data_IF_616947710441
#
_entry.id   IF_616947710441
#
_cell.length_a   1.000
_cell.length_b   1.000
_cell.length_c   1.000
_cell.angle_alpha   90.00
_cell.angle_beta   90.00
_cell.angle_gamma   90.00
#
_symmetry.space_group_name_H-M   'P 1'
#
loop_
_entity.id
_entity.type
_entity.pdbx_description
1 polymer ?
#
# COMPACT_ATOMS: atom_id res chain seq x y z
N UNK A 1 7.65 -19.72 -12.07
CA UNK A 1 6.48 -19.58 -11.91
C UNK A 1 5.82 -19.38 -10.53
N UNK A 2 7.24 -19.47 -9.28
CA UNK A 2 7.00 -18.87 -8.40
C UNK A 2 6.17 -17.00 -7.86
N UNK A 3 7.39 -16.72 -8.60
CA UNK A 3 7.33 -15.42 -8.96
C UNK A 3 5.68 -14.59 -9.40
N UNK A 4 5.21 -15.53 -10.59
CA UNK A 4 3.72 -15.15 -10.78
C UNK A 4 2.68 -15.34 -10.01
N UNK A 5 2.83 -16.75 -8.91
CA UNK A 5 1.72 -16.90 -8.24
C UNK A 5 1.99 -15.69 -6.73
N UNK A 6 3.02 -15.50 -6.32
CA UNK A 6 3.12 -14.50 -5.34
C UNK A 6 2.76 -13.31 -5.55
N UNK A 7 3.15 -12.79 -7.28
CA UNK A 7 2.44 -11.49 -7.64
C UNK A 7 0.78 -11.37 -7.47
N UNK A 8 0.06 -13.07 -8.04
CA UNK A 8 -1.25 -12.85 -8.01
C UNK A 8 -2.14 -12.83 -6.80
N UNK A 9 -1.13 -13.53 -5.78
CA UNK A 9 -1.35 -13.37 -4.30
C UNK A 9 -2.03 -11.81 -3.79
N UNK A 10 -0.39 -11.12 -3.87
CA UNK A 10 -0.35 -9.60 -3.70
C UNK A 10 -1.20 -8.83 -4.31
N UNK A 11 -1.84 -9.13 -5.16
CA UNK A 11 -2.44 -7.64 -6.33
C UNK A 11 -3.85 -8.16 -5.36
N UNK A 12 -4.57 -9.73 -5.21
CA UNK A 12 -5.57 -9.84 -4.60
C UNK A 12 -5.52 -9.77 -3.44
N UNK A 13 -4.83 -10.13 -2.46
CA UNK A 13 -4.46 -9.72 -0.86
C UNK A 13 -4.91 -8.03 -0.66
N UNK A 14 -4.20 -7.47 -1.61
CA UNK A 14 -4.20 -5.76 -1.40
C UNK A 14 -5.06 -5.29 -2.09
N UNK A 15 -5.86 -5.50 -3.27
CA UNK A 15 -7.15 -5.43 -3.76
C UNK A 15 -8.20 -5.75 -2.76
N UNK A 16 -8.12 -6.65 -1.84
CA UNK A 16 -9.39 -6.65 -0.76
C UNK A 16 -9.38 -6.47 0.39
N UNK A 17 -8.22 -5.82 0.96
CA UNK A 17 -7.44 -5.40 1.88
C UNK A 17 -8.11 -3.40 1.52
N UNK A 18 -8.11 -3.09 0.21
CA UNK A 18 -8.57 -1.45 -0.01
C UNK A 18 -9.80 -1.96 -0.06
N UNK A 19 -10.62 -2.24 -0.58
CA UNK A 19 -12.14 -2.82 -0.23
C UNK A 19 -12.93 -2.46 1.09
N UNK A 20 -12.28 -3.64 2.15
CA UNK A 20 -12.57 -3.68 3.06
C UNK A 20 -12.10 -2.58 4.08
N UNK A 21 -11.19 -1.59 3.54
CA UNK A 21 -10.92 -0.46 4.44
C UNK A 21 -11.76 0.80 4.03
N UNK A 22 -12.12 0.56 2.74
CA UNK A 22 -13.53 1.35 2.37
C UNK A 22 -15.00 1.30 3.15
N UNK A 23 -15.31 -0.48 3.21
CA UNK A 23 -16.44 -0.75 4.02
C UNK A 23 -16.32 -0.53 5.47
N UNK A 24 -15.24 -0.66 6.51
CA UNK A 24 -14.72 -0.62 7.57
C UNK A 24 -14.85 0.83 7.78
N UNK A 25 -14.47 1.64 6.67
CA UNK A 25 -14.39 3.31 7.11
C UNK A 25 -15.98 4.24 6.61
N UNK A 26 -16.95 3.38 6.69
CA UNK A 26 -18.16 3.71 6.17
C UNK A 26 -18.72 3.89 7.97
N UNK A 27 -18.14 3.33 8.77
CA UNK A 27 -18.62 2.74 9.82
C UNK A 27 -18.11 3.41 10.98
N UNK A 28 -17.03 3.79 10.56
CA UNK A 28 -15.50 3.78 12.02
C UNK A 28 -14.97 5.30 11.87
N UNK A 29 -15.15 5.76 12.44
CA UNK A 29 -13.49 6.71 12.53
C UNK A 29 -12.40 6.33 12.01
N UNK A 30 -11.39 6.80 11.18
CA UNK A 30 -9.96 6.76 11.00
C UNK A 30 -9.24 6.23 12.24
N UNK A 31 -9.41 6.73 13.24
CA UNK A 31 -8.31 6.45 14.32
C UNK A 31 -8.89 4.81 15.54
N UNK A 32 -10.19 4.66 15.61
CA UNK A 32 -10.76 3.44 15.85
C UNK A 32 -10.29 2.31 14.68
N UNK A 33 -10.22 2.53 13.41
CA UNK A 33 -9.88 1.75 12.32
C UNK A 33 -8.71 1.78 12.71
N UNK A 34 -7.63 2.39 12.85
CA UNK A 34 -6.04 2.31 13.15
C UNK A 34 -5.88 1.28 13.88
N UNK A 35 -6.61 1.37 14.98
CA UNK A 35 -6.29 0.89 16.25
C UNK A 35 -6.92 -0.85 16.29
N UNK A 36 -8.37 -1.11 15.56
CA UNK A 36 -8.39 -2.17 14.86
C UNK A 36 -7.19 -2.87 13.82
N UNK A 37 -6.80 -2.39 12.96
CA UNK A 37 -6.20 -2.67 11.87
C UNK A 37 -4.69 -3.65 12.49
N UNK A 38 -4.05 -2.42 13.82
CA UNK A 38 -3.16 -2.95 14.25
C UNK A 38 -3.39 -3.77 15.50
N UNK A 39 -4.53 -4.39 16.24
CA UNK A 39 -4.97 -5.28 16.60
C UNK A 39 -4.30 -6.50 15.58
N UNK A 40 -4.98 -6.50 14.31
CA UNK A 40 -4.98 -7.35 13.74
C UNK A 40 -3.51 -7.90 13.05
N UNK A 41 -2.61 -6.74 12.90
CA UNK A 41 -1.16 -6.92 12.64
C UNK A 41 -0.59 -7.56 13.63
N UNK A 42 -0.94 -6.70 15.26
CA UNK A 42 -0.16 -7.61 15.89
C UNK A 42 -0.82 -9.23 16.30
N UNK A 43 -1.86 -9.37 15.97
CA UNK A 43 -2.46 -11.06 16.09
C UNK A 43 -1.53 -11.97 15.42
N UNK A 44 -1.80 -11.37 13.62
CA UNK A 44 -0.48 -12.27 12.77
C UNK A 44 1.15 -11.93 13.39
N UNK A 45 1.36 -10.81 13.67
CA UNK A 45 2.82 -11.18 14.09
C UNK A 45 3.12 -12.02 15.25
N UNK A 46 2.00 -11.95 16.48
CA UNK A 46 2.28 -13.51 17.58
C UNK A 46 2.41 -14.90 16.75
N UNK A 47 1.47 -14.65 15.86
CA UNK A 47 1.15 -16.44 15.25
C UNK A 47 2.84 -16.52 14.48
N UNK A 48 3.39 -15.65 13.44
CA UNK A 48 4.54 -15.50 12.82
C UNK A 48 5.53 -15.56 13.76
N UNK A 49 6.06 -14.86 15.34
CA UNK A 49 6.90 -15.41 16.16
C UNK A 49 7.53 -16.22 16.05
N UNK A 50 6.83 -17.08 15.99
CA UNK A 50 8.45 -18.43 16.39
C UNK A 50 8.24 -19.11 15.82
N UNK A 51 8.55 -18.41 14.11
CA UNK A 51 8.75 -18.61 12.88
C UNK A 51 10.27 -17.90 12.02
N UNK A 52 10.09 -16.45 13.17
CA UNK A 52 10.87 -15.09 13.08
C UNK A 52 12.23 -15.49 13.58
N UNK A 53 13.17 -14.99 12.71
CA UNK A 53 14.40 -14.61 13.03
C UNK A 53 14.24 -13.41 13.64
N UNK A 54 14.77 -13.40 15.31
CA UNK A 54 14.80 -12.16 15.73
C UNK A 54 16.15 -11.96 16.06
N UNK A 55 16.18 -10.45 16.08
CA UNK A 55 17.38 -9.90 16.58
C UNK A 55 17.64 -8.32 16.06
N UNK A 56 18.31 -7.77 16.42
CA UNK A 56 18.70 -6.09 16.44
C UNK A 56 19.86 -5.61 15.58
N UNK A 57 19.26 -5.42 14.11
CA UNK A 57 20.02 -4.75 13.09
C UNK A 57 19.29 -3.79 12.22
N UNK A 58 19.95 -2.73 11.79
CA UNK A 58 19.12 -1.78 10.68
C UNK A 58 18.20 -2.10 9.78
N UNK A 59 18.35 -3.53 9.34
CA UNK A 59 16.87 -4.12 8.62
C UNK A 59 15.43 -4.35 9.48
N UNK A 60 16.10 -4.85 10.72
CA UNK A 60 15.30 -4.98 11.77
C UNK A 60 14.11 -3.75 12.11
N UNK A 61 15.18 -2.64 12.49
CA UNK A 61 14.56 -1.20 12.57
C UNK A 61 13.81 -0.74 11.60
N UNK A 62 14.27 -0.91 10.27
CA UNK A 62 13.50 -0.34 8.83
C UNK A 62 12.52 -1.12 8.83
N UNK A 63 12.19 -2.27 9.27
CA UNK A 63 10.67 -3.14 9.88
C UNK A 63 9.99 -2.95 10.44
N UNK A 64 10.20 -1.59 11.22
CA UNK A 64 9.16 -1.27 12.38
C UNK A 64 9.03 0.43 11.42
N UNK A 65 9.93 0.79 10.78
CA UNK A 65 9.28 1.90 10.03
C UNK A 65 8.56 1.89 8.97
N UNK A 66 8.72 0.00 8.22
CA UNK A 66 7.56 -0.50 7.46
C UNK A 66 6.11 -0.01 8.24
N UNK A 67 6.38 -1.01 8.98
CA UNK A 67 4.87 -0.81 9.99
C UNK A 67 4.38 0.53 10.12
N UNK A 68 5.07 1.52 10.98
CA UNK A 68 4.41 2.94 10.92
C UNK A 68 4.38 3.98 10.02
N UNK A 69 4.88 3.66 8.98
CA UNK A 69 4.58 4.07 7.81
C UNK A 69 3.81 3.45 6.67
N UNK A 70 3.05 2.31 7.31
CA UNK A 70 1.61 1.85 6.66
C UNK A 70 0.59 1.70 7.46
N UNK A 71 0.71 2.22 8.69
CA UNK A 71 -0.28 2.59 9.66
C UNK A 71 -0.98 3.92 9.10
N UNK A 72 0.23 4.75 8.73
CA UNK A 72 -0.10 6.03 9.13
C UNK A 72 -0.73 6.25 7.26
N UNK A 73 0.09 5.43 6.50
CA UNK A 73 -1.09 5.67 4.87
C UNK A 73 -2.68 5.23 4.63
N UNK A 74 -2.35 4.34 6.08
CA UNK A 74 -4.03 3.33 6.10
C UNK A 74 -4.76 4.43 6.91
N UNK A 75 -4.15 5.53 7.86
CA UNK A 75 -5.13 6.15 8.65
C UNK A 75 -5.65 7.55 7.41
N UNK A 76 -4.65 7.90 6.32
CA UNK A 76 -4.76 8.88 5.14
C UNK A 76 -5.83 8.21 4.54
N UNK A 77 -5.65 6.73 4.15
CA UNK A 77 -6.49 6.16 3.10
C UNK A 77 -8.14 5.74 3.34
N UNK A 78 -8.34 5.76 5.31
CA UNK A 78 -9.67 5.48 5.87
C UNK A 78 -10.17 7.19 6.15
N UNK A 79 -9.02 8.07 5.93
CA UNK A 79 -10.17 9.22 5.67
C UNK A 79 -10.71 9.61 4.11
N UNK A 80 -9.96 9.46 3.33
CA UNK A 80 -10.40 9.38 1.75
C UNK A 80 -11.22 8.72 1.52
N UNK A 81 -11.22 7.23 2.01
CA UNK A 81 -12.86 6.26 1.75
C UNK A 81 -13.58 6.59 2.22
N UNK A 82 -14.04 7.51 3.12
CA UNK A 82 -14.98 7.98 3.68
C UNK A 82 -15.44 9.10 2.55
N UNK A 83 -14.74 9.94 1.57
CA UNK A 83 -15.16 10.92 0.93
C UNK A 83 -15.48 10.74 -0.44
N UNK A 84 -14.60 9.78 -0.94
CA UNK A 84 -14.95 9.11 -2.73
C UNK A 84 -14.87 7.92 -2.81
N UNK A 85 -15.18 7.61 -3.97
CA UNK A 85 -15.58 6.12 -4.10
C UNK A 85 -14.12 5.25 -4.48
N UNK A 86 -14.75 4.24 -4.22
CA UNK A 86 -13.27 3.27 -4.27
C UNK A 86 -12.93 2.79 -6.04
N UNK A 87 -14.09 3.46 -7.01
CA UNK A 87 -13.49 3.13 -8.28
C UNK A 87 -12.62 4.43 -8.41
N UNK A 88 -12.71 5.35 -7.77
CA UNK A 88 -11.60 6.81 -7.96
C UNK A 88 -10.57 6.85 -6.98
N UNK A 89 -10.80 5.57 -6.00
CA UNK A 89 -9.39 5.83 -5.36
C UNK A 89 -8.57 4.28 -5.40
N UNK A 90 -8.98 3.90 -6.14
CA UNK A 90 -8.02 2.46 -5.62
C UNK A 90 -7.23 2.94 -7.03
N UNK A 91 -7.13 3.51 -8.02
CA UNK A 91 -6.27 4.12 -9.32
C UNK A 91 -5.24 5.29 -8.58
N UNK A 92 -6.23 6.22 -7.95
CA UNK A 92 -5.45 7.46 -7.40
C UNK A 92 -4.34 6.90 -6.13
N UNK A 93 -4.63 5.64 -5.27
CA UNK A 93 -3.75 5.19 -4.70
C UNK A 93 -2.86 4.35 -4.93
N UNK A 94 -3.42 3.98 -6.58
CA UNK A 94 -1.64 3.07 -7.04
C UNK A 94 -0.74 3.40 -7.81
N UNK A 95 -0.63 5.32 -7.52
CA UNK A 95 0.49 5.85 -7.85
C UNK A 95 1.57 6.41 -6.79
N UNK A 96 1.04 5.86 -5.68
CA UNK A 96 1.93 4.85 -4.55
C UNK A 96 3.29 4.74 -5.13
N UNK A 97 3.44 3.66 -6.10
CA UNK A 97 4.11 2.80 -7.00
C UNK A 97 5.35 3.82 -7.76
N UNK A 98 5.02 5.01 -7.59
CA UNK A 98 5.98 6.08 -8.15
C UNK A 98 6.93 6.34 -7.22
N UNK A 99 6.43 6.24 -5.68
CA UNK A 99 7.58 7.06 -5.38
C UNK A 99 8.51 6.08 -4.99
N UNK A 100 8.51 4.44 -4.69
CA UNK A 100 9.75 3.55 -4.58
C UNK A 100 10.59 3.63 -6.05
N UNK A 101 9.98 4.06 -6.88
CA UNK A 101 10.75 4.08 -8.45
C UNK A 101 11.54 5.14 -8.20
N UNK A 102 11.15 5.91 -8.02
CA UNK A 102 11.67 7.19 -7.45
C UNK A 102 12.71 7.07 -6.64
N UNK A 103 12.56 6.77 -5.93
CA UNK A 103 13.64 6.03 -4.13
C UNK A 103 14.44 5.31 -4.97
N UNK A 104 14.02 3.98 -5.31
CA UNK A 104 14.86 3.15 -6.49
C UNK A 104 15.95 3.70 -7.15
N UNK A 105 15.63 4.57 -7.78
CA UNK A 105 16.87 5.56 -8.78
C UNK A 105 17.49 6.53 -7.94
N UNK A 106 16.99 7.57 -7.01
CA UNK A 106 17.48 8.13 -6.29
C UNK A 106 18.68 7.23 -5.45
N UNK A 107 18.30 6.64 -4.33
CA UNK A 107 18.83 5.42 -3.00
C UNK A 107 19.35 4.46 -3.51
N UNK A 108 18.99 3.52 -4.16
CA UNK A 108 19.58 2.18 -4.80
C UNK A 108 20.18 2.51 -6.58
N UNK A 109 20.02 3.70 -7.10
CA UNK A 109 21.14 3.43 -7.74
C UNK A 109 20.70 3.35 -9.05
N UNK A 110 19.45 3.01 -9.10
CA UNK A 110 18.73 1.81 -9.99
C UNK A 110 18.77 2.31 -11.65
N UNK A 111 18.71 2.35 -12.74
CA UNK A 111 19.26 2.53 -13.90
C UNK A 111 17.58 2.97 -14.39
N UNK A 112 17.42 4.09 -14.81
CA UNK A 112 16.20 5.12 -15.27
C UNK A 112 16.30 4.57 -16.79
N UNK A 113 15.91 3.68 -16.84
CA UNK A 113 15.47 2.80 -18.50
C UNK A 113 14.21 4.13 -18.79
N UNK A 114 14.52 4.12 -20.00
CA UNK A 114 13.09 4.79 -21.04
C UNK A 114 11.72 4.40 -20.78
N UNK A 115 11.57 2.95 -20.42
CA UNK A 115 10.62 2.02 -20.40
C UNK A 115 10.27 2.20 -19.21
N UNK A 116 10.55 2.34 -17.61
CA UNK A 116 9.72 3.14 -16.77
C UNK A 116 9.33 4.40 -16.82
N UNK A 117 9.94 5.00 -17.32
CA UNK A 117 9.73 6.36 -17.35
C UNK A 117 8.11 6.31 -18.35
N UNK A 118 8.37 5.65 -19.51
CA UNK A 118 6.87 5.58 -19.88
C UNK A 118 6.05 5.11 -19.48
N UNK A 119 6.14 3.87 -18.83
CA UNK A 119 5.53 3.03 -17.68
C UNK A 119 4.27 3.92 -17.14
N UNK A 120 5.18 4.79 -16.36
CA UNK A 120 4.81 5.95 -14.75
C UNK A 120 4.22 7.11 -15.77
N UNK A 121 4.36 7.50 -17.26
CA UNK A 121 3.47 8.22 -17.83
C UNK A 121 2.03 7.65 -18.52
N UNK A 122 2.27 6.20 -18.86
CA UNK A 122 0.63 5.53 -19.49
C UNK A 122 0.27 5.09 -17.66
N UNK A 123 0.63 5.09 -16.53
CA UNK A 123 -0.09 5.14 -15.09
C UNK A 123 -0.49 6.96 -14.73
N UNK A 124 0.26 7.52 -15.07
CA UNK A 124 -0.31 8.90 -14.74
C UNK A 124 -1.79 9.05 -15.48
N UNK A 125 -2.00 9.09 -17.04
CA UNK A 125 -2.52 8.72 -17.95
C UNK A 125 -3.84 8.19 -17.58
N UNK A 126 -3.91 6.97 -17.28
CA UNK A 126 -4.80 5.86 -16.48
C UNK A 126 -5.41 6.47 -15.58
N UNK A 127 -4.59 6.83 -14.78
CA UNK A 127 -5.34 7.88 -13.38
C UNK A 127 -6.41 8.46 -13.86
N UNK A 128 -5.24 9.79 -14.57
CA UNK A 128 -6.34 11.17 -14.90
C UNK A 128 -7.58 10.75 -15.74
N UNK A 129 -7.30 9.68 -16.74
CA UNK A 129 -9.03 8.58 -17.42
C UNK A 129 -9.86 8.65 -16.39
N UNK A 130 -9.43 7.88 -15.49
CA UNK A 130 -10.24 6.76 -14.20
C UNK A 130 -10.73 8.50 -13.41
N UNK A 131 -9.98 9.59 -13.07
CA UNK A 131 -10.30 10.41 -11.78
C UNK A 131 -11.52 11.09 -12.48
N UNK A 132 -11.05 11.77 -13.90
CA UNK A 132 -12.31 12.55 -14.86
C UNK A 132 -13.48 11.80 -14.69
N UNK A 133 -14.07 10.80 -14.72
CA UNK A 133 -15.03 10.32 -14.82
C UNK A 133 -16.24 10.27 -13.84
N UNK A 134 -15.21 10.82 -13.03
CA UNK A 134 -16.58 11.01 -11.56
C UNK A 134 -17.02 12.35 -11.35
N UNK A 135 -15.81 13.37 -12.14
CA UNK A 135 -16.42 15.33 -11.70
C UNK A 135 -17.50 15.45 -12.90
#
# INVERSE_FOLDING_TARGET
MEASVYLTICILMWGMAIFTMKLAGQGLDPMTLAVFNAAGQLILGVILFSRASIGFSKHHMMGIAVGVLFVLGNMAFYKLSQTAQVSTLAPLTALHIAVPILLGIVLLGEPVTVRKGIGVLFALLAIYFLSSSDS
#
